data_IF_522244214971
#
_entry.id   IF_522244214971
#
_cell.length_a   1.000
_cell.length_b   1.000
_cell.length_c   1.000
_cell.angle_alpha   90.00
_cell.angle_beta   90.00
_cell.angle_gamma   90.00
#
_symmetry.space_group_name_H-M   'P 1'
#
loop_
_entity.id
_entity.type
_entity.pdbx_description
1 polymer ?
#
# COMPACT_ATOMS: atom_id res chain seq x y z
N UNK A 1 -21.36 9.74 25.23
CA UNK A 1 -19.79 8.96 24.48
C UNK A 1 -18.40 9.70 25.16
N UNK A 2 -17.77 9.00 25.66
CA UNK A 2 -16.47 9.93 26.06
C UNK A 2 -15.89 10.34 24.91
N UNK A 3 -14.86 11.16 24.78
CA UNK A 3 -14.41 11.99 23.67
C UNK A 3 -13.11 10.68 23.20
N UNK A 4 -12.73 10.00 24.26
CA UNK A 4 -11.24 8.78 23.54
C UNK A 4 -12.22 8.21 22.85
N UNK A 5 -13.63 7.61 23.30
CA UNK A 5 -14.16 6.83 22.08
C UNK A 5 -14.92 7.31 20.77
N UNK A 6 -15.11 8.31 20.82
CA UNK A 6 -15.18 9.57 19.66
C UNK A 6 -13.48 9.15 18.99
N UNK A 7 -12.80 9.31 19.27
CA UNK A 7 -11.82 9.61 18.31
C UNK A 7 -11.35 7.91 17.81
N UNK A 8 -11.51 6.76 18.55
CA UNK A 8 -11.27 5.53 18.04
C UNK A 8 -11.76 5.01 17.04
N UNK A 9 -13.18 5.61 17.35
CA UNK A 9 -14.10 5.02 16.74
C UNK A 9 -14.29 5.74 14.88
N UNK A 10 -13.27 7.39 14.98
CA UNK A 10 -13.56 7.98 13.81
C UNK A 10 -12.02 7.51 13.25
N UNK A 11 -11.22 6.71 13.91
CA UNK A 11 -9.81 6.06 13.66
C UNK A 11 -10.53 5.27 12.85
N UNK A 12 -11.32 4.30 13.15
CA UNK A 12 -11.59 3.22 13.20
C UNK A 12 -12.26 3.42 11.15
N UNK A 13 -13.33 4.69 11.36
CA UNK A 13 -14.49 4.56 10.03
C UNK A 13 -13.09 5.07 9.22
N UNK A 14 -12.13 5.80 9.76
CA UNK A 14 -11.31 6.77 8.46
C UNK A 14 -10.60 5.42 7.99
N UNK A 15 -9.81 4.57 8.50
CA UNK A 15 -9.19 3.51 8.23
C UNK A 15 -9.88 2.63 7.57
N UNK A 16 -11.04 2.48 8.17
CA UNK A 16 -12.04 1.53 7.09
C UNK A 16 -12.68 1.98 5.62
N UNK A 17 -12.80 3.29 5.60
CA UNK A 17 -12.95 3.97 4.29
C UNK A 17 -11.39 3.95 3.47
N UNK A 18 -10.30 3.79 3.79
CA UNK A 18 -8.94 3.84 3.00
C UNK A 18 -8.71 2.51 2.76
N UNK A 19 -9.15 1.28 3.22
CA UNK A 19 -9.06 0.15 3.10
C UNK A 19 -10.13 -0.14 1.72
N UNK A 20 -11.38 0.46 2.14
CA UNK A 20 -12.47 0.56 1.08
C UNK A 20 -11.73 1.22 -0.23
N UNK A 21 -11.03 2.18 0.21
CA UNK A 21 -10.90 3.03 -1.00
C UNK A 21 -9.55 2.22 -2.02
N UNK A 22 -8.53 1.57 -1.01
CA UNK A 22 -7.50 0.93 -1.74
C UNK A 22 -7.92 -0.33 -2.60
N UNK A 23 -9.26 -1.04 -1.73
CA UNK A 23 -9.62 -2.51 -2.42
C UNK A 23 -10.39 -2.07 -3.74
N UNK A 24 -11.47 -0.82 -3.84
CA UNK A 24 -12.19 -0.50 -5.02
C UNK A 24 -11.05 -0.04 -5.87
N UNK A 25 -10.39 0.21 -5.54
CA UNK A 25 -8.74 1.34 -6.52
C UNK A 25 -8.54 -0.19 -7.35
N UNK A 26 -8.01 -1.28 -6.52
CA UNK A 26 -7.35 -2.50 -7.34
C UNK A 26 -8.21 -3.29 -7.86
N UNK A 27 -9.29 -3.13 -7.68
CA UNK A 27 -10.26 -3.85 -8.65
C UNK A 27 -10.64 -3.11 -10.20
N UNK A 28 -10.37 -1.61 -9.91
CA UNK A 28 -10.35 -0.95 -10.96
C UNK A 28 -9.58 -0.98 -11.95
N UNK A 29 -8.20 -1.08 -11.18
CA UNK A 29 -6.98 -0.26 -11.80
C UNK A 29 -6.21 -1.70 -11.93
N UNK A 30 -6.97 -2.47 -11.21
CA UNK A 30 -5.92 -3.92 -11.96
C UNK A 30 -4.59 -4.61 -11.27
N UNK A 31 -3.99 -3.65 -10.27
CA UNK A 31 -2.43 -4.08 -9.60
C UNK A 31 -2.06 -3.34 -8.78
N UNK A 32 -0.83 -3.58 -8.57
CA UNK A 32 -0.22 -2.58 -7.57
C UNK A 32 0.66 -2.30 -8.02
N UNK A 33 1.71 -0.94 -7.66
CA UNK A 33 3.19 -0.67 -8.20
C UNK A 33 4.02 -0.49 -7.35
N UNK A 34 4.03 -1.14 -5.83
CA UNK A 34 4.95 -1.41 -5.11
C UNK A 34 5.91 -2.73 -5.59
N UNK A 35 5.07 -3.78 -6.59
CA UNK A 35 4.97 -4.99 -7.12
C UNK A 35 5.17 -4.82 -8.32
N UNK A 36 5.31 -3.26 -8.73
CA UNK A 36 5.03 -3.27 -10.47
C UNK A 36 6.45 -3.21 -11.29
N UNK A 37 6.87 -2.32 -12.40
CA UNK A 37 7.63 -2.27 -12.97
C UNK A 37 8.49 -0.75 -13.46
N UNK A 38 9.36 -0.54 -13.52
CA UNK A 38 10.26 0.85 -13.81
C UNK A 38 10.91 0.27 -15.13
N UNK A 39 10.52 1.05 -16.65
CA UNK A 39 11.74 1.18 -17.36
C UNK A 39 12.06 2.08 -17.75
N UNK A 40 13.25 2.33 -18.15
CA UNK A 40 14.29 3.52 -18.58
C UNK A 40 14.68 3.16 -19.82
N UNK A 41 14.53 3.87 -20.84
CA UNK A 41 14.95 3.66 -21.89
C UNK A 41 16.19 3.99 -22.11
N UNK A 42 17.39 3.27 -22.18
CA UNK A 42 19.04 3.72 -22.39
C UNK A 42 18.88 4.90 -23.44
N UNK A 43 18.55 5.30 -24.16
CA UNK A 43 18.79 5.98 -25.37
C UNK A 43 18.12 7.41 -24.91
N UNK A 44 16.76 7.48 -24.48
CA UNK A 44 16.05 8.74 -24.22
C UNK A 44 15.90 9.08 -23.11
N UNK A 45 16.51 8.23 -22.21
CA UNK A 45 15.90 8.32 -20.71
C UNK A 45 14.75 8.53 -20.34
N UNK A 46 13.53 8.17 -21.17
CA UNK A 46 12.47 7.69 -20.78
C UNK A 46 12.11 6.95 -19.96
N UNK A 47 10.99 7.42 -18.58
CA UNK A 47 10.32 6.17 -17.77
C UNK A 47 9.28 5.89 -18.11
N UNK A 48 8.61 4.56 -18.30
CA UNK A 48 7.34 3.81 -18.57
C UNK A 48 7.17 3.65 -16.90
N UNK A 49 5.93 3.60 -16.38
CA UNK A 49 5.82 2.98 -15.51
C UNK A 49 4.63 1.57 -15.48
N UNK A 50 4.79 0.41 -15.20
CA UNK A 50 4.27 -0.66 -15.28
C UNK A 50 3.55 -0.86 -13.98
N UNK A 51 2.41 -1.25 -13.68
CA UNK A 51 1.89 -2.22 -12.52
C UNK A 51 1.91 -3.58 -12.38
N UNK A 52 1.90 -4.35 -11.56
CA UNK A 52 2.11 -5.62 -11.67
C UNK A 52 1.11 -6.41 -12.70
N UNK A 53 0.04 -6.05 -12.94
CA UNK A 53 -0.57 -6.26 -13.81
C UNK A 53 0.18 -6.38 -15.39
N UNK A 54 0.94 -5.41 -15.56
CA UNK A 54 1.44 -5.29 -16.71
C UNK A 54 0.73 -3.82 -17.31
N UNK A 55 -0.09 -3.77 -16.64
CA UNK A 55 -0.81 -2.33 -17.42
C UNK A 55 0.26 -1.08 -17.20
N UNK A 56 0.00 -0.39 -18.25
CA UNK A 56 1.38 0.84 -18.48
C UNK A 56 0.18 1.67 -17.73
N UNK A 57 0.62 2.91 -17.16
CA UNK A 57 0.22 4.10 -15.92
C UNK A 57 1.25 5.47 -16.20
N UNK A 58 0.73 6.72 -16.58
CA UNK A 58 1.70 7.64 -15.93
C UNK A 58 2.04 7.97 -14.66
N UNK A 59 3.13 8.37 -14.87
CA UNK A 59 4.02 8.82 -13.19
C UNK A 59 3.58 8.83 -12.34
N UNK A 60 2.35 10.15 -12.57
CA UNK A 60 1.18 10.32 -11.32
C UNK A 60 0.31 9.35 -10.68
N UNK A 61 -0.21 8.23 -11.02
CA UNK A 61 -1.13 7.19 -11.05
C UNK A 61 0.47 6.03 -10.57
N UNK A 62 0.86 5.79 -11.00
CA UNK A 62 1.88 5.12 -10.28
C UNK A 62 2.52 5.15 -8.92
N UNK A 63 2.70 6.66 -8.67
CA UNK A 63 2.81 7.17 -7.22
C UNK A 63 1.76 6.89 -6.38
N UNK A 64 0.94 7.12 -6.96
CA UNK A 64 -0.44 7.82 -6.28
C UNK A 64 -0.73 6.15 -4.96
N UNK A 65 -0.92 5.31 -6.33
CA UNK A 65 -1.16 3.37 -6.36
C UNK A 65 -0.43 3.85 -5.05
N UNK A 66 1.26 3.43 -5.32
CA UNK A 66 1.82 2.98 -4.32
C UNK A 66 2.37 3.81 -2.90
N UNK A 67 1.68 5.32 -2.55
CA UNK A 67 1.76 5.60 -1.65
C UNK A 67 0.74 5.00 -1.11
N UNK A 68 -0.78 4.94 -1.39
CA UNK A 68 -1.64 4.41 -1.17
C UNK A 68 -1.67 3.22 -0.34
N UNK A 69 -0.54 1.78 -1.30
CA UNK A 69 -0.53 0.71 -0.65
C UNK A 69 0.25 0.85 0.47
N UNK A 70 0.97 1.75 0.58
CA UNK A 70 1.52 2.15 1.89
C UNK A 70 0.76 2.10 2.78
N UNK A 71 -0.06 3.26 2.77
CA UNK A 71 -0.99 3.80 4.00
C UNK A 71 -1.97 3.00 4.64
N UNK A 72 -2.04 1.13 3.81
CA UNK A 72 -2.55 0.53 4.03
C UNK A 72 -2.49 -0.18 5.47
N UNK A 73 -1.16 -0.29 5.40
CA UNK A 73 -0.37 -1.57 6.54
C UNK A 73 -0.54 -0.22 7.78
N UNK A 74 -0.54 1.15 7.67
CA UNK A 74 -0.55 2.27 8.82
C UNK A 74 -2.00 2.68 9.06
N UNK A 75 -3.18 2.44 8.41
CA UNK A 75 -4.39 2.28 8.16
C UNK A 75 -4.78 1.10 9.31
N UNK A 76 -4.28 -0.05 9.20
CA UNK A 76 -4.54 -1.28 9.47
C UNK A 76 -4.21 -1.44 11.31
N UNK A 77 -2.75 -0.85 11.38
CA UNK A 77 -2.09 -0.86 12.86
C UNK A 77 -3.12 0.52 13.24
N UNK A 78 -4.26 1.52 12.88
CA UNK A 78 -4.24 2.36 13.98
C UNK A 78 -5.96 1.80 14.10
N UNK A 79 -6.55 0.81 13.45
CA UNK A 79 -7.67 0.51 13.54
C UNK A 79 -7.90 -0.45 14.59
N UNK A 80 -7.04 -1.65 14.06
CA UNK A 80 -6.58 -2.68 15.46
C UNK A 80 -5.71 -2.14 16.64
N UNK A 81 -4.98 -0.97 16.54
CA UNK A 81 -4.90 -0.67 18.14
C UNK A 81 -5.93 0.26 18.70
N UNK A 82 -7.09 0.79 17.80
CA UNK A 82 -8.27 1.66 17.89
C UNK A 82 -9.26 0.74 18.51
N UNK A 83 -9.55 -0.31 18.03
CA UNK A 83 -10.03 -1.62 18.55
C UNK A 83 -9.84 -1.92 19.68
N UNK A 84 -8.51 -2.44 20.08
CA UNK A 84 -7.41 -2.93 21.08
C UNK A 84 -8.23 -2.05 22.28
N UNK A 85 -7.93 -0.89 21.91
CA UNK A 85 -7.95 0.34 22.93
C UNK A 85 -10.01 0.38 23.73
N UNK A 86 -10.72 0.20 22.46
CA UNK A 86 -12.04 0.23 23.08
C UNK A 86 -12.44 -1.04 23.82
N UNK A 87 -11.44 -2.28 23.33
CA UNK A 87 -11.97 -3.63 23.66
C UNK A 87 -10.88 -3.58 25.47
N UNK A 88 -10.29 -3.05 25.68
CA UNK A 88 -9.30 -3.55 26.63
C UNK A 88 -9.54 -3.73 28.41
N UNK A 89 -10.76 -2.92 28.35
CA UNK A 89 -11.61 -3.03 29.98
C UNK A 89 -11.90 -4.48 29.82
N UNK A 90 -13.24 -4.61 28.80
CA UNK A 90 -13.79 -5.97 28.47
C UNK A 90 -12.50 -7.43 28.95
N UNK A 91 -11.51 -6.86 27.95
CA UNK A 91 -10.36 -8.39 27.99
C UNK A 91 -9.38 -8.09 29.46
N UNK A 92 -9.49 -7.33 30.07
CA UNK A 92 -8.76 -6.92 31.46
C UNK A 92 -10.00 -7.52 32.53
N UNK A 93 -10.84 -8.03 32.54
CA UNK A 93 -12.26 -7.55 33.09
C UNK A 93 -12.35 -9.50 33.24
N UNK A 94 -12.58 -9.83 31.79
CA UNK A 94 -12.22 -11.77 31.57
C UNK A 94 -10.64 -12.36 32.12
N UNK A 95 -9.94 -11.44 31.76
CA UNK A 95 -8.40 -12.07 32.49
C UNK A 95 -7.88 -12.06 33.77
N UNK A 96 -8.95 -11.67 34.68
CA UNK A 96 -8.91 -11.48 36.04
C UNK A 96 -8.05 -12.74 36.80
N UNK A 97 -8.46 -14.40 36.06
CA UNK A 97 -7.73 -15.36 37.24
C UNK A 97 -6.51 -15.63 36.10
N UNK A 98 -6.42 -15.19 35.03
CA UNK A 98 -5.51 -15.57 34.37
C UNK A 98 -3.45 -14.70 34.66
N UNK A 99 -3.08 -15.75 34.10
CA UNK A 99 -1.28 -15.99 34.72
C UNK A 99 -0.75 -14.70 34.57
N UNK A 100 -1.05 -13.92 33.50
CA UNK A 100 -0.79 -12.47 32.88
C UNK A 100 -2.18 -11.19 32.95
N UNK A 101 -1.46 -9.97 33.71
CA UNK A 101 -2.35 -9.15 34.00
C UNK A 101 -3.24 -8.90 32.66
N UNK A 102 -4.31 -8.53 32.32
CA UNK A 102 -4.95 -8.19 30.85
C UNK A 102 -4.45 -6.96 30.67
N UNK A 103 -4.18 -6.05 31.28
CA UNK A 103 -3.14 -4.90 30.88
C UNK A 103 -2.24 -4.95 30.47
N UNK A 104 -1.30 -5.83 30.63
CA UNK A 104 -0.16 -6.23 30.06
C UNK A 104 -0.39 -7.15 28.99
N UNK A 105 -1.18 -7.51 28.93
CA UNK A 105 -1.90 -8.32 27.62
C UNK A 105 -2.06 -7.38 26.10
N UNK A 106 -2.84 -6.37 26.72
CA UNK A 106 -3.11 -5.28 25.76
C UNK A 106 -1.88 -4.95 25.57
N UNK A 107 -1.05 -4.45 26.23
CA UNK A 107 0.11 -3.28 25.68
C UNK A 107 1.25 -4.27 25.14
N UNK A 108 1.22 -5.39 24.93
CA UNK A 108 2.03 -6.99 24.15
C UNK A 108 1.57 -6.81 22.87
N UNK A 109 0.05 -6.93 22.64
CA UNK A 109 -0.68 -6.74 21.68
C UNK A 109 -0.46 -5.41 20.92
N UNK A 110 -0.34 -4.84 21.47
CA UNK A 110 -0.24 -3.45 21.08
C UNK A 110 0.92 -3.35 20.62
N UNK A 111 1.86 -3.76 21.19
CA UNK A 111 3.81 -3.53 20.92
C UNK A 111 3.40 -4.34 19.65
N UNK A 112 3.19 -5.74 19.30
CA UNK A 112 3.16 -6.54 18.34
C UNK A 112 2.43 -6.01 17.01
N UNK A 113 1.18 -5.55 17.17
CA UNK A 113 0.43 -4.69 16.42
C UNK A 113 1.73 -3.67 15.45
N UNK A 114 2.20 -2.82 16.24
CA UNK A 114 2.94 -1.36 15.80
C UNK A 114 4.47 -2.31 15.18
N UNK A 115 4.76 -3.15 15.66
CA UNK A 115 6.02 -3.53 14.64
C UNK A 115 5.58 -4.10 13.86
N UNK A 116 5.22 -5.06 13.63
CA UNK A 116 3.86 -6.28 12.43
C UNK A 116 3.83 -5.00 11.61
N UNK A 117 3.65 -4.06 11.69
CA UNK A 117 2.81 -2.87 11.12
C UNK A 117 4.06 -2.43 10.19
N UNK A 118 4.58 -1.67 11.16
CA UNK A 118 5.54 -0.93 10.81
C UNK A 118 6.93 -1.46 10.28
N UNK A 119 6.88 -2.58 10.12
CA UNK A 119 7.65 -3.43 9.54
C UNK A 119 7.10 -3.74 8.02
N UNK A 120 6.40 -4.11 7.96
CA UNK A 120 5.73 -4.19 6.71
C UNK A 120 5.18 -2.85 5.74
N UNK A 121 5.11 -1.94 6.32
CA UNK A 121 5.14 -0.43 5.80
C UNK A 121 6.44 0.08 5.27
N UNK A 122 7.56 -0.20 5.99
CA UNK A 122 9.04 -0.24 5.81
C UNK A 122 9.87 -0.67 4.43
N UNK A 123 8.73 -2.28 4.28
CA UNK A 123 9.26 -2.82 3.47
C UNK A 123 8.93 -2.71 2.07
N UNK A 124 7.33 -2.42 2.01
CA UNK A 124 6.92 -1.94 0.90
C UNK A 124 7.31 -0.46 0.55
N UNK A 125 7.54 0.64 1.21
CA UNK A 125 8.32 2.02 1.01
C UNK A 125 9.70 1.56 0.65
N UNK A 126 10.60 0.54 1.13
CA UNK A 126 11.42 -0.08 0.32
C UNK A 126 12.16 -0.59 -1.07
N UNK A 127 10.89 -1.19 -0.94
CA UNK A 127 10.32 -1.99 -2.29
C UNK A 127 10.18 -0.83 -3.69
N UNK A 128 8.96 0.11 -3.16
CA UNK A 128 8.51 1.28 -4.16
C UNK A 128 9.96 2.24 -4.04
N UNK A 129 10.69 2.00 -3.46
CA UNK A 129 11.82 3.65 -3.50
C UNK A 129 12.87 2.74 -4.76
N UNK A 130 13.34 1.23 -3.94
CA UNK A 130 14.26 0.40 -4.92
C UNK A 130 13.77 0.69 -6.56
N UNK A 131 12.25 0.59 -7.06
CA UNK A 131 11.83 0.78 -7.92
C UNK A 131 11.99 2.34 -9.02
N UNK A 132 12.67 3.41 -8.50
CA UNK A 132 12.71 4.62 -8.78
C UNK A 132 13.95 4.58 -8.93
N UNK A 133 15.20 4.19 -7.88
CA UNK A 133 16.40 3.98 -7.37
C UNK A 133 17.11 2.71 -9.10
N UNK A 134 16.68 1.76 -9.21
CA UNK A 134 17.25 1.05 -9.97
C UNK A 134 16.18 0.45 -10.74
N UNK A 135 15.67 1.53 -11.52
CA UNK A 135 14.89 1.13 -13.12
C UNK A 135 15.54 0.16 -13.94
N UNK A 136 14.63 -0.93 -14.47
CA UNK A 136 14.58 -2.24 -15.46
C UNK A 136 15.25 -1.11 -16.53
N UNK A 137 16.28 -1.84 -17.53
CA UNK A 137 16.48 -1.52 -18.96
C UNK A 137 14.98 -2.23 -19.95
N UNK A 138 14.71 -1.08 -20.47
CA UNK A 138 13.63 -1.42 -21.13
C UNK A 138 13.70 -2.42 -22.87
N UNK A 139 13.33 -3.40 -22.85
CA UNK A 139 13.11 -4.23 -23.29
C UNK A 139 13.21 -3.81 -25.00
N UNK A 140 13.82 -4.12 -25.81
CA UNK A 140 14.31 -3.43 -27.13
C UNK A 140 12.76 -2.95 -28.15
N UNK A 141 12.21 -4.02 -28.16
CA UNK A 141 10.69 -3.91 -28.61
C UNK A 141 9.78 -2.52 -28.20
N UNK A 142 10.03 -2.11 -27.12
CA UNK A 142 9.19 -0.56 -25.99
C UNK A 142 10.18 -0.01 -26.88
N UNK A 143 11.42 0.70 -27.37
CA UNK A 143 12.35 2.01 -27.57
C UNK A 143 12.23 1.57 -29.59
N UNK A 144 11.59 0.80 -30.49
CA UNK A 144 11.12 0.84 -31.35
C UNK A 144 9.93 1.77 -32.39
N UNK A 145 10.14 3.11 -32.79
CA UNK A 145 9.41 4.40 -33.18
C UNK A 145 8.64 3.00 -33.85
N UNK A 146 7.47 3.37 -33.97
CA UNK A 146 6.62 2.70 -35.29
C UNK A 146 7.06 3.01 -36.37
N UNK A 147 7.29 2.06 -36.97
CA UNK A 147 8.14 2.70 -38.64
C UNK A 147 6.95 3.03 -39.55
N UNK A 148 7.19 4.11 -40.45
CA UNK A 148 5.61 4.88 -41.45
C UNK A 148 5.35 3.50 -42.18
N UNK A 149 4.42 3.09 -42.01
CA UNK A 149 3.71 2.03 -42.86
C UNK A 149 4.28 2.57 -44.56
N UNK A 150 5.02 1.74 -45.19
CA UNK A 150 5.03 2.31 -46.79
C UNK A 150 3.87 2.22 -47.33
N UNK A 151 3.46 3.33 -47.70
CA UNK A 151 2.70 3.79 -49.26
C UNK A 151 2.44 2.67 -49.92
N UNK A 152 0.92 1.81 -49.35
CA UNK A 152 0.79 1.14 -50.72
C UNK A 152 0.35 2.03 -51.92
N UNK A 153 0.62 1.11 -53.00
CA UNK A 153 1.19 1.91 -54.44
C UNK A 153 -0.70 2.34 -54.74
N UNK A 154 -0.83 3.77 -55.22
CA UNK A 154 -2.13 3.98 -56.12
C UNK A 154 -2.74 2.92 -57.23
N UNK A 155 -3.44 2.86 -56.81
CA UNK A 155 -4.39 2.47 -58.47
C UNK A 155 -5.26 2.67 -58.71
#
# INVERSE_FOLDING_TARGET
MDFRTKICLWVIIIGMANFLAYTVGYTIIGGESVRGKLYEDGQTGERTYFLDSGREVNRKAFIYIGIHSISIWVSVAAIMLSMLTLAKDRIADSMRSAAMRGRTFCTVLAVLIGICTAGLAFQFTREFINHFEHPLKAPSALTQPASPNPTAPAK
#
